data_IF_830275010298
#
_entry.id   IF_830275010298
#
_cell.length_a   1.000
_cell.length_b   1.000
_cell.length_c   1.000
_cell.angle_alpha   90.00
_cell.angle_beta   90.00
_cell.angle_gamma   90.00
#
_symmetry.space_group_name_H-M   'P 1'
#
loop_
_entity.id
_entity.type
_entity.pdbx_description
1 polymer ?
#
# COMPACT_ATOMS: atom_id res chain seq x y z
N UNK A 1 54.89 -3.83 45.22
CA UNK A 1 53.97 -3.57 44.34
C UNK A 1 53.50 -3.79 43.31
N UNK A 2 51.66 -2.97 43.67
CA UNK A 2 51.20 -3.30 42.17
C UNK A 2 50.18 -4.18 41.92
N UNK A 3 49.42 -4.47 42.29
CA UNK A 3 48.25 -5.46 41.67
C UNK A 3 47.12 -4.41 40.79
N UNK A 4 47.31 -5.32 39.29
CA UNK A 4 46.66 -3.98 38.41
C UNK A 4 45.12 -4.90 38.65
N UNK A 5 44.11 -4.29 38.51
CA UNK A 5 42.75 -4.33 38.16
C UNK A 5 42.36 -3.97 36.79
N UNK A 6 42.14 -4.96 35.91
CA UNK A 6 41.36 -4.79 34.77
C UNK A 6 39.96 -4.73 35.05
N UNK A 7 39.27 -4.02 34.74
CA UNK A 7 37.56 -3.18 34.93
C UNK A 7 37.53 -3.81 33.27
N UNK A 8 36.76 -5.21 33.09
CA UNK A 8 35.95 -5.18 31.88
C UNK A 8 35.01 -4.57 32.15
N UNK A 9 34.34 -3.78 30.99
CA UNK A 9 33.48 -2.66 30.72
C UNK A 9 32.85 -3.38 29.76
N UNK A 10 31.36 -4.64 30.46
CA UNK A 10 30.55 -5.06 29.25
C UNK A 10 29.79 -4.00 29.15
N UNK A 11 29.09 -3.81 27.75
CA UNK A 11 28.44 -3.64 26.63
C UNK A 11 27.27 -4.41 27.12
N UNK A 12 26.17 -3.78 27.58
CA UNK A 12 25.25 -4.13 27.34
C UNK A 12 24.38 -3.89 26.15
N UNK A 13 23.81 -4.45 25.45
CA UNK A 13 23.03 -3.96 24.14
C UNK A 13 22.32 -4.47 24.23
N UNK A 14 21.05 -2.85 24.18
CA UNK A 14 19.84 -2.84 24.47
C UNK A 14 19.04 -4.01 23.04
N UNK A 15 18.90 -4.70 23.60
CA UNK A 15 17.67 -5.45 22.20
C UNK A 15 16.32 -4.64 22.59
N UNK A 16 16.07 -3.68 21.01
CA UNK A 16 14.91 -3.23 21.00
C UNK A 16 13.60 -4.31 21.22
N UNK A 17 12.75 -4.25 22.19
CA UNK A 17 11.99 -5.42 22.21
C UNK A 17 10.66 -4.97 20.66
N UNK A 18 10.54 -5.48 19.91
CA UNK A 18 9.57 -5.18 19.18
C UNK A 18 8.37 -5.19 19.98
N UNK A 19 7.76 -3.74 20.22
CA UNK A 19 6.11 -4.38 20.65
C UNK A 19 5.48 -5.28 20.45
N UNK A 20 5.19 -6.23 20.89
CA UNK A 20 4.27 -7.29 20.45
C UNK A 20 2.72 -6.50 19.79
N UNK A 21 2.63 -5.75 20.27
CA UNK A 21 1.01 -4.99 19.89
C UNK A 21 1.07 -4.64 18.21
N UNK A 22 1.94 -4.89 17.23
CA UNK A 22 1.95 -4.80 15.74
C UNK A 22 2.88 -5.92 15.36
N UNK A 23 2.76 -6.72 15.47
CA UNK A 23 3.15 -8.21 14.91
C UNK A 23 2.99 -8.24 13.40
N UNK A 24 3.33 -9.08 12.65
CA UNK A 24 2.82 -9.17 11.11
C UNK A 24 1.55 -9.75 11.22
N UNK A 25 2.12 -10.84 12.35
CA UNK A 25 0.27 -11.93 12.25
C UNK A 25 -0.49 -11.01 12.82
N UNK A 26 -0.91 -10.39 13.90
CA UNK A 26 -1.93 -9.61 13.91
C UNK A 26 -2.18 -8.83 12.54
N UNK A 27 -1.54 -8.43 11.93
CA UNK A 27 -1.61 -7.22 10.88
C UNK A 27 -2.01 -8.11 9.56
N UNK A 28 -2.14 -9.55 9.19
CA UNK A 28 -2.07 -10.33 8.67
C UNK A 28 -3.82 -10.71 8.90
N UNK A 29 -3.84 -11.04 10.50
CA UNK A 29 -5.64 -11.63 11.13
C UNK A 29 -6.50 -10.70 10.27
N UNK A 30 -5.77 -9.17 10.40
CA UNK A 30 -6.63 -7.76 10.73
C UNK A 30 -7.26 -7.77 8.72
N UNK A 31 -6.04 -8.05 8.02
CA UNK A 31 -6.79 -7.81 6.81
C UNK A 31 -7.46 -8.78 6.23
N UNK A 32 -7.51 -10.35 6.80
CA UNK A 32 -8.38 -11.14 6.75
C UNK A 32 -9.65 -11.34 7.02
N UNK A 33 -9.86 -10.52 8.04
CA UNK A 33 -11.11 -10.00 9.15
C UNK A 33 -11.20 -8.83 8.35
N UNK A 34 -10.70 -7.73 7.25
CA UNK A 34 -11.15 -6.93 6.54
C UNK A 34 -12.01 -7.84 4.93
N UNK A 35 -11.15 -8.74 4.42
CA UNK A 35 -11.51 -9.78 3.32
C UNK A 35 -12.60 -9.90 3.87
N UNK A 36 -12.90 -10.58 4.44
CA UNK A 36 -14.06 -11.70 4.69
C UNK A 36 -15.52 -10.87 4.96
N UNK A 37 -15.18 -9.21 5.92
CA UNK A 37 -15.73 -7.91 5.92
C UNK A 37 -16.64 -7.80 4.59
N UNK A 38 -15.93 -7.47 3.54
CA UNK A 38 -15.95 -6.93 2.27
C UNK A 38 -16.49 -8.24 1.62
N UNK A 39 -16.32 -9.44 2.06
CA UNK A 39 -17.17 -10.63 1.00
C UNK A 39 -18.45 -11.01 1.33
N UNK A 40 -18.52 -10.48 2.67
CA UNK A 40 -20.29 -10.60 3.65
C UNK A 40 -20.70 -9.29 3.25
N UNK A 41 -20.24 -8.53 3.23
CA UNK A 41 -20.97 -7.14 3.35
C UNK A 41 -21.54 -6.37 3.89
N UNK A 42 -20.80 -6.83 5.59
CA UNK A 42 -20.65 -6.97 6.69
C UNK A 42 -19.44 -6.30 7.43
N UNK A 43 -18.97 -5.55 8.26
CA UNK A 43 -18.05 -4.89 9.21
C UNK A 43 -18.25 -6.10 10.57
N UNK A 44 -19.45 -6.82 11.04
CA UNK A 44 -19.75 -7.19 12.31
C UNK A 44 -18.79 -8.03 12.55
N UNK A 45 -17.54 -8.77 11.86
CA UNK A 45 -16.50 -9.17 12.12
C UNK A 45 -15.55 -9.19 12.23
N UNK A 46 -15.19 -7.46 12.26
CA UNK A 46 -14.00 -6.71 12.83
C UNK A 46 -14.13 -6.22 13.59
N UNK A 47 -13.52 -7.55 15.04
CA UNK A 47 -13.44 -6.74 16.38
C UNK A 47 -12.53 -6.18 16.80
N UNK A 48 -11.65 -5.87 16.13
CA UNK A 48 -10.59 -5.09 16.27
C UNK A 48 -10.78 -3.34 16.02
N UNK A 49 -12.10 -3.42 15.59
CA UNK A 49 -12.62 -2.09 15.33
C UNK A 49 -12.65 -0.91 17.32
N UNK A 50 -11.97 -0.10 17.20
CA UNK A 50 -11.72 1.07 18.03
C UNK A 50 -13.44 1.25 18.15
N UNK A 51 -13.75 2.07 19.50
CA UNK A 51 -15.34 2.68 19.51
C UNK A 51 -15.45 3.96 18.88
N UNK A 52 -14.29 4.31 18.43
CA UNK A 52 -14.24 5.82 17.85
C UNK A 52 -13.58 6.19 16.51
N UNK A 53 -13.55 4.52 15.68
CA UNK A 53 -12.78 4.74 14.26
C UNK A 53 -13.05 5.73 13.58
N UNK A 54 -12.29 6.18 12.80
CA UNK A 54 -12.58 7.00 11.69
C UNK A 54 -12.23 6.65 10.64
N UNK A 55 -13.69 6.51 10.11
CA UNK A 55 -13.56 6.12 8.53
C UNK A 55 -13.66 6.78 7.75
N UNK A 56 -13.05 6.82 6.64
CA UNK A 56 -13.47 7.66 5.76
C UNK A 56 -13.54 6.57 4.03
N UNK A 57 -14.16 7.64 2.89
CA UNK A 57 -14.17 6.96 1.62
C UNK A 57 -13.77 7.59 0.63
N UNK A 58 -13.05 7.55 -0.69
CA UNK A 58 -12.94 8.34 -1.23
C UNK A 58 -12.27 9.80 -0.67
N UNK A 59 -11.73 9.97 0.27
CA UNK A 59 -11.20 10.92 1.36
C UNK A 59 -12.31 11.95 1.89
N UNK A 60 -13.71 11.42 2.09
CA UNK A 60 -14.76 11.90 2.57
C UNK A 60 -15.35 11.51 3.92
N UNK A 61 -15.14 12.00 5.03
CA UNK A 61 -15.81 11.04 6.47
C UNK A 61 -16.91 10.31 5.64
N UNK A 62 -16.93 9.09 6.42
CA UNK A 62 -18.36 8.03 5.48
C UNK A 62 -18.47 7.01 6.92
N UNK A 63 -19.59 6.33 7.10
CA UNK A 63 -19.79 5.33 8.20
C UNK A 63 -19.49 3.87 7.71
N UNK A 64 -18.83 3.18 8.26
CA UNK A 64 -18.25 1.67 8.36
C UNK A 64 -19.94 0.62 7.55
N UNK A 65 -20.70 1.06 8.01
CA UNK A 65 -22.38 0.45 8.07
C UNK A 65 -22.79 0.78 6.63
N UNK A 66 -22.28 2.17 5.99
CA UNK A 66 -23.23 2.16 4.64
C UNK A 66 -22.42 2.39 3.55
N UNK A 67 -21.40 2.25 4.13
CA UNK A 67 -20.02 2.87 2.86
C UNK A 67 -19.74 0.82 1.86
N UNK A 68 -18.42 1.25 1.36
CA UNK A 68 -18.39 -0.24 0.64
C UNK A 68 -18.32 -1.92 0.89
N UNK A 69 -18.02 -1.25 2.47
CA UNK A 69 -18.09 -2.61 3.64
C UNK A 69 -19.53 -3.28 3.63
N UNK A 70 -20.39 -2.46 3.32
CA UNK A 70 -22.10 -2.58 3.40
C UNK A 70 -22.24 -3.75 2.29
N UNK A 71 -21.48 -3.60 1.36
CA UNK A 71 -22.34 -4.48 -0.03
C UNK A 71 -20.84 -5.63 -0.06
N UNK A 72 -21.78 -6.92 0.23
CA UNK A 72 -21.23 -8.05 -0.94
C UNK A 72 -20.62 -8.19 -1.85
N UNK A 73 -19.32 -8.46 -1.82
CA UNK A 73 -18.58 -8.75 -3.12
C UNK A 73 -18.11 -9.45 -3.36
N UNK A 74 -18.06 -10.17 -4.37
CA UNK A 74 -17.11 -11.54 -4.92
C UNK A 74 -15.44 -11.14 -5.20
N UNK A 75 -14.64 -11.16 -4.08
CA UNK A 75 -13.40 -10.43 -4.24
C UNK A 75 -12.85 -11.89 -5.50
N UNK A 76 -12.14 -10.83 -6.62
CA UNK A 76 -11.81 -12.39 -7.20
C UNK A 76 -10.09 -12.12 -7.12
N UNK A 77 -9.44 -10.91 -6.66
CA UNK A 77 -7.68 -10.82 -6.37
C UNK A 77 -7.92 -10.37 -5.10
N UNK A 78 -6.94 -10.32 -4.27
CA UNK A 78 -6.45 -9.53 -3.52
C UNK A 78 -4.98 -9.51 -2.86
N UNK A 79 -4.27 -8.10 -2.78
CA UNK A 79 -3.24 -8.39 -2.08
C UNK A 79 -3.14 -7.41 -0.72
N UNK A 80 -2.36 -7.73 0.22
CA UNK A 80 -1.57 -6.80 1.61
C UNK A 80 -0.42 -6.75 1.67
N UNK A 81 -0.10 -5.62 2.10
CA UNK A 81 0.97 -4.96 2.64
C UNK A 81 1.19 -4.90 3.99
N UNK A 82 2.28 -5.06 4.97
CA UNK A 82 1.85 -5.26 6.36
C UNK A 82 3.22 -3.74 7.00
N UNK A 83 2.63 -2.99 7.03
CA UNK A 83 3.65 -2.34 8.06
C UNK A 83 3.86 -2.77 9.74
N UNK A 84 4.89 -2.70 9.90
CA UNK A 84 4.72 -3.40 11.42
C UNK A 84 5.16 -2.35 12.87
N UNK A 85 5.68 -1.20 11.79
CA UNK A 85 6.47 0.25 12.34
C UNK A 85 5.71 0.91 12.53
N UNK A 86 5.09 1.42 11.46
CA UNK A 86 3.37 2.10 11.62
C UNK A 86 2.60 1.93 12.43
N UNK A 87 2.50 0.51 12.64
CA UNK A 87 1.50 -0.42 12.88
C UNK A 87 0.00 -0.08 11.87
N UNK A 88 0.20 -0.28 10.25
CA UNK A 88 -0.71 -0.01 9.90
C UNK A 88 -0.68 -1.39 8.49
N UNK A 89 -1.72 -1.34 7.76
CA UNK A 89 -2.08 -2.26 6.65
C UNK A 89 -2.27 -1.86 5.20
N UNK A 90 -1.77 -2.03 4.48
CA UNK A 90 -2.65 -2.03 2.79
C UNK A 90 -3.13 -2.84 2.44
N UNK A 91 -4.74 -3.27 1.92
CA UNK A 91 -4.98 -4.17 0.70
C UNK A 91 -5.91 -3.59 -0.38
N UNK A 92 -5.07 -4.10 -1.48
CA UNK A 92 -5.87 -3.92 -3.14
C UNK A 92 -7.00 -5.08 -2.64
N UNK A 93 -8.03 -4.90 -3.23
CA UNK A 93 -9.07 -5.69 -4.01
C UNK A 93 -9.59 -5.48 -5.14
N UNK A 94 -10.26 -6.54 -5.65
CA UNK A 94 -10.18 -6.70 -7.08
C UNK A 94 -11.35 -7.47 -7.30
N UNK A 95 -12.65 -6.78 -7.97
CA UNK A 95 -14.21 -7.32 -8.24
C UNK A 95 -14.45 -7.02 -9.62
N UNK A 96 -14.39 -8.58 -10.14
CA UNK A 96 -14.25 -7.81 -11.90
C UNK A 96 -15.56 -8.20 -11.87
N UNK A 97 -17.44 -8.07 -11.42
CA UNK A 97 -18.42 -8.20 -11.59
C UNK A 97 -18.69 -7.18 -12.63
N UNK A 98 -19.92 -7.64 -13.40
CA UNK A 98 -20.16 -6.79 -14.83
C UNK A 98 -21.11 -5.28 -14.13
N UNK A 99 -22.06 -5.90 -13.21
CA UNK A 99 -22.86 -5.19 -13.23
C UNK A 99 -22.06 -4.09 -11.70
N UNK A 100 -20.81 -4.29 -10.61
CA UNK A 100 -20.74 -3.59 -9.63
C UNK A 100 -18.48 -4.05 -10.16
N UNK A 101 -18.43 -3.28 -10.76
CA UNK A 101 -16.96 -3.86 -11.09
C UNK A 101 -16.13 -2.58 -10.07
N UNK A 102 -15.50 -3.41 -9.32
CA UNK A 102 -14.12 -2.34 -8.65
C UNK A 102 -12.84 -2.55 -8.58
N UNK A 103 -12.10 -1.44 -7.67
CA UNK A 103 -10.80 -2.09 -7.49
C UNK A 103 -10.47 -1.03 -6.79
N UNK A 104 -9.99 -1.36 -5.08
CA UNK A 104 -10.54 -1.07 -3.27
C UNK A 104 -9.18 -0.85 -3.36
N UNK A 105 -8.99 0.11 -3.17
CA UNK A 105 -7.39 0.45 -1.57
C UNK A 105 -7.59 0.62 -0.42
N UNK A 106 -7.39 -0.14 0.38
CA UNK A 106 -8.15 0.43 1.80
C UNK A 106 -6.24 0.39 2.68
N UNK A 107 -6.19 1.30 3.46
CA UNK A 107 -5.31 1.93 4.71
C UNK A 107 -6.17 0.99 5.95
N UNK A 108 -5.84 0.24 6.80
CA UNK A 108 -5.85 0.29 8.18
C UNK A 108 -4.93 0.91 9.21
N UNK A 109 -5.24 1.83 9.88
CA UNK A 109 -3.72 2.33 11.17
C UNK A 109 -4.42 1.36 12.77
N UNK A 110 -3.45 1.48 13.38
CA UNK A 110 -3.63 0.77 14.42
C UNK A 110 -3.26 1.56 15.60
N UNK A 111 -3.71 1.13 17.11
CA UNK A 111 -3.29 1.80 18.05
C UNK A 111 -3.77 0.60 19.53
N UNK A 112 -2.74 0.37 20.25
CA UNK A 112 -2.88 -0.06 21.10
C UNK A 112 -3.79 -2.07 20.53
N UNK A 113 -3.35 -2.20 19.10
CA UNK A 113 -3.95 -3.70 18.77
C UNK A 113 -5.41 -3.47 17.99
N UNK A 114 -6.00 -1.72 18.25
CA UNK A 114 -7.07 -1.52 17.64
C UNK A 114 -6.75 -0.77 16.91
N UNK A 115 -8.21 -1.10 15.78
CA UNK A 115 -7.74 -0.22 14.57
C UNK A 115 -8.82 1.08 14.86
N UNK A 116 -8.12 2.14 14.99
CA UNK A 116 -8.10 3.56 14.87
C UNK A 116 -8.63 4.42 13.43
N UNK A 117 -8.04 3.72 12.99
CA UNK A 117 -8.54 4.38 11.27
C UNK A 117 -8.83 3.61 10.40
N UNK A 118 -9.73 3.49 9.41
CA UNK A 118 -10.04 2.70 7.89
C UNK A 118 -10.27 4.17 7.01
N UNK A 119 -9.32 4.07 5.41
CA UNK A 119 -9.53 4.73 4.86
C UNK A 119 -9.60 4.04 3.28
N UNK A 120 -10.52 3.76 3.22
CA UNK A 120 -10.93 2.97 1.84
C UNK A 120 -10.59 4.12 -0.03
N UNK A 121 -10.30 3.43 -0.87
CA UNK A 121 -10.20 4.36 -2.00
C UNK A 121 -11.07 3.08 -2.68
N UNK A 122 -12.13 3.63 -3.73
CA UNK A 122 -13.22 2.53 -3.93
C UNK A 122 -13.50 3.31 -5.68
N UNK A 123 -12.32 2.75 -6.36
CA UNK A 123 -12.63 3.23 -7.71
C UNK A 123 -13.63 1.95 -8.70
N UNK A 124 -14.34 2.61 -9.64
CA UNK A 124 -15.05 2.14 -10.46
C UNK A 124 -15.33 2.49 -11.72
N UNK A 125 -16.23 2.17 -12.36
CA UNK A 125 -16.95 2.68 -13.94
C UNK A 125 -16.87 3.78 -13.90
N UNK A 126 -16.11 4.79 -14.55
CA UNK A 126 -16.26 6.02 -14.77
C UNK A 126 -14.32 6.69 -14.09
N UNK A 127 -14.25 5.92 -13.37
CA UNK A 127 -12.67 6.55 -12.93
C UNK A 127 -11.41 6.67 -13.56
N UNK A 128 -10.86 6.53 -13.65
CA UNK A 128 -9.46 6.89 -14.36
C UNK A 128 -8.84 5.44 -14.92
N UNK A 129 -9.12 5.55 -16.47
CA UNK A 129 -8.89 4.55 -16.95
C UNK A 129 -8.85 3.34 -16.32
N UNK A 130 -10.08 3.01 -15.82
CA UNK A 130 -10.72 1.87 -14.79
C UNK A 130 -11.15 1.10 -15.98
N UNK A 131 -10.64 -0.07 -15.56
CA UNK A 131 -11.16 -1.62 -16.06
C UNK A 131 -10.45 -2.73 -14.73
N UNK A 132 -11.45 -3.30 -13.93
CA UNK A 132 -10.99 -4.02 -12.96
C UNK A 132 -11.23 -5.35 -13.70
N UNK A 133 -11.35 -6.30 -14.92
CA UNK A 133 -10.91 -7.18 -15.52
C UNK A 133 -9.38 -6.89 -16.32
N UNK A 134 -8.91 -6.11 -16.42
CA UNK A 134 -7.82 -5.40 -17.28
C UNK A 134 -6.47 -5.49 -16.31
N UNK A 135 -7.37 -4.89 -14.75
CA UNK A 135 -6.23 -4.56 -13.55
C UNK A 135 -6.22 -6.18 -13.00
N UNK A 136 -7.24 -6.87 -12.75
CA UNK A 136 -6.86 -8.39 -12.57
C UNK A 136 -5.68 -9.04 -13.71
N UNK A 137 -5.88 -9.09 -14.49
CA UNK A 137 -5.40 -9.80 -15.94
C UNK A 137 -3.59 -9.26 -15.37
N UNK A 138 -3.09 -7.76 -15.05
CA UNK A 138 -2.00 -7.88 -14.83
C UNK A 138 -1.52 -8.46 -13.77
N UNK A 139 -2.21 -7.44 -12.33
CA UNK A 139 -1.80 -7.95 -11.18
C UNK A 139 -1.63 -9.43 -11.18
N UNK A 140 -2.35 -10.34 -11.33
CA UNK A 140 -1.93 -11.92 -11.62
C UNK A 140 -0.79 -12.48 -11.99
N UNK A 141 0.09 -11.77 -12.61
CA UNK A 141 0.86 -11.78 -13.53
C UNK A 141 1.93 -11.33 -12.78
N UNK A 142 1.83 -10.00 -11.82
CA UNK A 142 3.46 -9.30 -11.06
C UNK A 142 3.78 -10.81 -10.21
N UNK A 143 4.75 -10.58 -10.13
CA UNK A 143 5.51 -11.68 -8.60
C UNK A 143 5.86 -9.86 -7.67
N UNK A 144 4.43 -10.21 -6.47
CA UNK A 144 4.59 -9.40 -5.58
C UNK A 144 5.05 -10.22 -4.02
N UNK A 145 6.10 -11.73 -4.49
CA UNK A 145 6.65 -12.87 -3.63
C UNK A 145 7.99 -11.86 -2.56
N UNK A 146 7.62 -12.57 -1.18
CA UNK A 146 8.58 -12.17 -0.27
C UNK A 146 10.19 -12.33 -0.84
N UNK A 147 11.18 -10.95 -0.41
CA UNK A 147 12.13 -10.80 -0.94
C UNK A 147 12.98 -11.28 0.17
N UNK A 148 14.02 -12.11 -0.05
CA UNK A 148 14.83 -12.75 0.87
C UNK A 148 15.28 -11.78 1.57
N UNK A 149 15.62 -11.72 3.01
CA UNK A 149 16.00 -10.99 4.14
C UNK A 149 17.00 -10.28 3.71
N UNK A 150 18.35 -10.86 3.20
CA UNK A 150 19.78 -10.41 2.58
C UNK A 150 19.72 -9.40 1.33
N UNK A 151 18.25 -9.30 1.01
CA UNK A 151 17.87 -8.35 -0.53
C UNK A 151 16.61 -7.43 -0.25
N UNK A 152 16.55 -7.66 0.83
CA UNK A 152 15.31 -6.97 1.23
C UNK A 152 15.68 -4.94 1.08
N UNK A 153 15.57 -4.20 0.53
CA UNK A 153 15.57 -2.97 1.02
C UNK A 153 15.31 -1.86 2.29
N UNK A 154 15.76 -1.11 2.56
CA UNK A 154 15.21 -0.48 4.38
C UNK A 154 14.64 0.42 3.52
N UNK A 155 13.40 0.12 5.19
CA UNK A 155 12.42 1.43 4.70
C UNK A 155 12.61 2.09 4.24
N UNK A 156 14.04 3.33 4.51
CA UNK A 156 14.25 4.07 4.38
C UNK A 156 14.30 4.80 2.52
N UNK A 157 14.85 4.05 2.12
CA UNK A 157 14.87 3.29 0.66
C UNK A 157 13.64 3.01 -0.16
N UNK A 158 13.02 2.06 0.18
CA UNK A 158 11.56 1.99 -0.03
C UNK A 158 10.71 3.23 -0.17
N UNK A 159 10.89 4.22 0.54
CA UNK A 159 9.77 5.35 0.81
C UNK A 159 10.50 6.68 -0.12
N UNK A 160 11.86 6.47 -0.37
CA UNK A 160 12.44 7.46 -1.02
C UNK A 160 12.47 7.41 -2.54
N UNK A 161 12.08 6.04 -2.79
CA UNK A 161 11.54 5.53 -4.09
C UNK A 161 10.26 5.91 -5.11
N UNK A 162 9.84 5.50 -3.91
CA UNK A 162 8.07 6.49 -3.95
C UNK A 162 8.10 7.69 -3.87
N UNK A 163 8.86 8.47 -3.15
CA UNK A 163 8.70 9.69 -2.92
C UNK A 163 9.32 10.73 -4.23
N UNK A 164 10.67 10.20 -4.98
CA UNK A 164 10.95 10.20 -6.06
C UNK A 164 10.08 10.15 -7.20
N UNK A 165 9.38 9.34 -7.22
CA UNK A 165 8.36 9.09 -8.20
C UNK A 165 7.28 10.09 -7.83
N UNK A 166 6.52 10.22 -6.74
CA UNK A 166 6.06 11.42 -6.71
C UNK A 166 5.85 12.60 -6.93
N UNK A 167 7.39 12.98 -6.68
CA UNK A 167 7.69 14.43 -7.20
C UNK A 167 8.40 14.73 -8.55
N UNK A 168 8.43 13.86 -9.44
CA UNK A 168 8.84 13.81 -10.85
C UNK A 168 7.47 14.55 -11.45
N UNK A 169 6.26 14.55 -10.76
CA UNK A 169 4.83 14.78 -11.24
C UNK A 169 4.92 16.18 -11.36
N UNK A 170 5.85 16.96 -10.42
CA UNK A 170 5.83 18.70 -10.03
C UNK A 170 7.20 18.87 -10.85
N UNK A 171 8.25 18.43 -10.31
CA UNK A 171 9.61 18.31 -10.78
C UNK A 171 10.13 17.39 -11.47
N UNK A 172 10.76 17.98 -12.96
CA UNK A 172 11.28 17.03 -13.89
C UNK A 172 12.57 16.56 -13.27
N UNK A 173 13.23 17.40 -12.67
CA UNK A 173 14.27 17.25 -12.30
C UNK A 173 14.82 16.16 -11.88
N UNK A 174 13.74 16.05 -10.69
CA UNK A 174 13.92 14.61 -9.95
C UNK A 174 14.28 13.69 -10.79
N UNK A 175 15.14 12.69 -10.06
CA UNK A 175 15.77 11.66 -10.73
C UNK A 175 14.90 10.47 -10.13
N UNK A 176 13.81 10.01 -10.60
CA UNK A 176 13.76 8.61 -10.02
C UNK A 176 14.38 7.24 -10.26
N UNK A 177 14.57 6.33 -8.96
CA UNK A 177 15.08 5.01 -9.22
C UNK A 177 14.62 4.02 -10.20
N UNK A 178 14.81 4.58 -11.46
CA UNK A 178 13.63 3.35 -12.61
C UNK A 178 14.03 1.94 -12.07
N UNK A 179 13.42 0.76 -12.01
CA UNK A 179 14.20 -0.15 -12.76
C UNK A 179 14.07 -0.92 -14.15
N UNK A 180 14.53 -1.97 -14.22
CA UNK A 180 14.50 -2.58 -15.85
C UNK A 180 14.51 -4.18 -15.73
N UNK A 181 13.10 -4.85 -15.71
CA UNK A 181 11.74 -4.16 -16.28
C UNK A 181 11.16 -4.02 -15.36
N UNK A 182 10.11 -2.96 -15.76
CA UNK A 182 9.38 -2.11 -14.68
C UNK A 182 8.04 -1.81 -15.41
N UNK A 183 6.94 -1.26 -14.82
CA UNK A 183 5.89 -1.56 -15.30
C UNK A 183 4.70 -0.23 -14.46
N UNK A 184 3.51 0.13 -15.19
CA UNK A 184 2.68 0.42 -14.33
C UNK A 184 1.55 -0.06 -14.78
N UNK A 185 0.51 -0.13 -13.57
CA UNK A 185 -0.99 -0.74 -13.65
C UNK A 185 -1.90 0.33 -13.66
N UNK A 186 -2.05 1.48 -14.10
CA UNK A 186 -3.33 2.48 -13.86
C UNK A 186 -4.56 2.84 -14.62
N UNK A 187 -5.35 2.38 -13.11
CA UNK A 187 -6.55 1.66 -13.46
C UNK A 187 -7.27 0.57 -14.35
N UNK A 188 -6.18 -0.02 -14.67
CA UNK A 188 -6.33 -1.15 -15.65
C UNK A 188 -5.49 -1.05 -16.98
N UNK A 189 -4.70 0.05 -17.35
CA UNK A 189 -3.92 0.81 -18.12
C UNK A 189 -2.50 -0.20 -17.64
N UNK A 190 -1.43 -0.52 -18.61
CA UNK A 190 -0.40 -1.44 -18.57
C UNK A 190 0.47 -0.89 -19.45
N UNK A 191 1.79 -0.27 -18.90
CA UNK A 191 2.84 0.01 -19.26
C UNK A 191 3.64 -0.83 -20.04
N UNK A 192 4.07 -1.72 -19.99
CA UNK A 192 4.24 -3.29 -20.15
C UNK A 192 3.86 -3.74 -20.80
N UNK A 193 4.53 -5.56 -21.41
CA UNK A 193 3.81 -6.23 -21.81
C UNK A 193 4.32 -7.70 -20.88
N UNK A 194 5.00 -7.52 -19.85
CA UNK A 194 5.49 -8.45 -19.30
C UNK A 194 6.91 -8.82 -19.97
N UNK A 195 7.89 -8.46 -20.84
CA UNK A 195 8.83 -8.19 -21.42
C UNK A 195 10.09 -7.34 -20.32
N UNK A 196 11.18 -8.38 -20.46
CA UNK A 196 12.62 -7.84 -20.07
C UNK A 196 12.95 -5.68 -20.16
N UNK A 197 12.04 -5.69 -21.44
CA UNK A 197 12.40 -4.55 -21.66
C UNK A 197 11.35 -3.33 -21.65
N UNK A 198 9.89 -3.98 -20.51
CA UNK A 198 9.37 -3.27 -20.03
C UNK A 198 9.81 -1.97 -18.93
N UNK A 199 9.17 -0.66 -19.25
CA UNK A 199 9.40 0.73 -18.52
C UNK A 199 7.98 1.06 -18.13
N UNK A 200 8.28 2.09 -16.67
CA UNK A 200 7.43 2.49 -15.97
C UNK A 200 7.79 4.30 -15.97
N UNK A 201 8.45 4.94 -16.95
CA UNK A 201 8.77 6.12 -17.07
C UNK A 201 8.21 6.74 -18.40
N UNK A 202 7.34 6.07 -18.96
CA UNK A 202 6.67 6.68 -19.99
C UNK A 202 5.25 7.50 -19.58
N UNK A 203 4.95 8.60 -19.96
CA UNK A 203 3.46 9.08 -20.05
C UNK A 203 3.54 10.06 -18.91
N UNK A 204 4.35 10.41 -18.07
CA UNK A 204 4.25 10.83 -16.48
C UNK A 204 4.04 12.50 -16.99
N UNK A 205 2.88 13.14 -16.73
CA UNK A 205 2.61 14.12 -16.84
C UNK A 205 3.79 15.57 -16.11
N UNK A 206 3.32 16.53 -16.64
CA UNK A 206 4.17 17.62 -15.59
C UNK A 206 3.42 18.69 -15.36
N UNK A 207 3.69 19.20 -13.93
CA UNK A 207 3.36 20.83 -13.32
C UNK A 207 1.69 19.62 -12.47
N UNK A 208 1.72 18.48 -12.24
CA UNK A 208 0.77 17.71 -11.03
C UNK A 208 1.68 17.95 -9.93
N UNK A 209 1.09 18.31 -8.78
CA UNK A 209 1.69 17.97 -7.31
C UNK A 209 0.82 16.68 -7.00
N UNK A 210 1.38 15.79 -6.27
CA UNK A 210 0.84 14.59 -5.38
C UNK A 210 1.11 14.83 -4.37
N UNK A 211 -0.04 15.53 -3.43
CA UNK A 211 0.40 16.32 -1.93
C UNK A 211 -0.03 15.45 -1.02
N UNK A 212 0.03 15.49 0.57
CA UNK A 212 -0.75 14.96 1.45
C UNK A 212 -0.67 12.96 1.43
N UNK A 213 0.01 13.25 1.47
CA UNK A 213 1.01 11.73 1.12
C UNK A 213 0.95 10.48 2.70
N UNK A 214 0.45 9.57 2.65
CA UNK A 214 0.28 8.40 4.10
C UNK A 214 0.44 7.47 3.27
N UNK A 215 1.82 6.79 4.05
CA UNK A 215 2.60 5.79 3.95
C UNK A 215 2.02 4.26 4.75
N UNK A 216 1.92 3.08 3.77
CA UNK A 216 2.15 1.85 4.88
C UNK A 216 3.11 1.62 3.85
N UNK A 217 4.82 0.96 4.44
CA UNK A 217 5.36 0.37 3.52
C UNK A 217 6.18 -1.01 4.55
N UNK A 218 5.97 -1.99 3.65
CA UNK A 218 6.42 -3.51 3.85
C UNK A 218 7.65 -3.84 3.25
N UNK A 219 8.59 -4.17 4.08
CA UNK A 219 9.91 -4.19 3.59
C UNK A 219 9.98 -5.76 3.44
N UNK A 220 9.11 -6.58 3.58
CA UNK A 220 9.10 -7.81 3.50
C UNK A 220 9.22 -8.32 2.02
N UNK A 221 8.18 -7.76 1.12
CA UNK A 221 8.19 -7.53 0.01
C UNK A 221 8.26 -6.09 -0.91
N UNK A 222 9.42 -5.59 -0.28
CA UNK A 222 9.78 -3.84 -0.55
C UNK A 222 8.44 -3.38 -1.07
N UNK A 223 7.62 -3.33 -0.51
CA UNK A 223 6.54 -2.68 -0.97
C UNK A 223 5.99 -1.58 -0.01
N UNK A 224 5.05 -0.32 -0.95
CA UNK A 224 5.12 1.09 0.12
C UNK A 224 3.88 1.43 -0.92
N UNK A 225 2.72 1.73 -0.12
CA UNK A 225 1.33 1.97 -0.71
C UNK A 225 1.42 4.00 -0.10
N UNK A 226 0.87 4.64 -1.06
CA UNK A 226 0.95 5.92 -0.96
C UNK A 226 -0.60 6.53 -1.23
N UNK A 227 -1.59 6.53 -0.70
CA UNK A 227 -2.84 7.49 -0.50
C UNK A 227 -2.46 8.56 -0.33
N UNK A 228 -2.60 9.43 -1.50
CA UNK A 228 -2.44 11.05 -1.79
C UNK A 228 -3.55 11.65 -2.10
N UNK A 229 -3.08 12.73 -2.59
CA UNK A 229 -4.23 13.86 -3.22
C UNK A 229 -3.24 14.53 -4.86
N UNK A 230 -3.93 13.77 -5.74
CA UNK A 230 -3.64 14.20 -7.02
C UNK A 230 -4.05 15.61 -7.65
N UNK A 231 -3.24 16.22 -7.92
CA UNK A 231 -3.42 17.18 -8.62
C UNK A 231 -4.32 18.72 -7.51
N UNK A 232 -4.43 18.22 -6.47
CA UNK A 232 -5.04 19.10 -5.79
C UNK A 232 -6.30 18.40 -5.22
N UNK A 233 -6.80 18.14 -6.12
CA UNK A 233 -8.52 17.68 -5.05
C UNK A 233 -8.61 15.99 -5.81
N UNK A 234 -8.40 15.28 -6.38
CA UNK A 234 -8.41 13.86 -6.55
C UNK A 234 -8.07 12.76 -5.65
N UNK A 235 -8.96 12.29 -4.73
CA UNK A 235 -8.29 11.15 -3.73
C UNK A 235 -7.70 10.03 -5.05
N UNK A 236 -6.28 9.38 -3.94
CA UNK A 236 -5.56 8.75 -5.32
C UNK A 236 -4.76 7.96 -4.32
N UNK A 237 -4.39 6.78 -4.70
CA UNK A 237 -3.49 6.12 -3.89
C UNK A 237 -2.23 5.30 -5.35
N UNK A 238 -1.13 5.41 -4.95
CA UNK A 238 0.04 4.91 -5.44
C UNK A 238 0.84 3.90 -4.59
N UNK A 239 1.04 2.41 -5.49
CA UNK A 239 1.50 1.11 -4.61
C UNK A 239 2.74 1.39 -5.64
N UNK A 240 3.86 0.58 -5.00
CA UNK A 240 5.12 0.54 -5.62
C UNK A 240 5.61 -0.62 -4.90
N UNK A 241 6.26 -1.63 -5.91
CA UNK A 241 7.12 -2.28 -5.26
C UNK A 241 8.48 -2.15 -5.80
N UNK A 242 9.58 -2.11 -4.42
CA UNK A 242 10.68 -1.55 -5.10
C UNK A 242 11.75 -3.02 -4.52
N UNK A 243 12.65 -3.02 -5.69
CA UNK A 243 13.84 -4.14 -5.45
C UNK A 243 15.11 -3.71 -5.70
N UNK A 244 16.22 -4.07 -4.87
CA UNK A 244 17.21 -3.15 -5.14
C UNK A 244 17.33 -1.95 -5.12
N UNK A 245 16.71 -0.56 -4.45
CA UNK A 245 16.31 0.50 -4.67
C UNK A 245 15.68 1.31 -5.69
N UNK A 246 15.08 -0.12 -6.35
CA UNK A 246 14.64 0.42 -7.88
C UNK A 246 13.01 -0.23 -8.27
N UNK A 247 12.13 1.16 -8.91
CA UNK A 247 10.71 0.76 -9.01
C UNK A 247 10.80 -0.86 -10.09
N UNK A 248 9.88 -1.40 -9.10
CA UNK A 248 9.75 -3.10 -10.09
C UNK A 248 7.83 -2.66 -10.84
N UNK A 249 7.01 -2.53 -10.00
CA UNK A 249 5.78 -2.48 -10.15
C UNK A 249 5.54 -1.11 -9.57
N UNK A 250 4.40 -0.54 -10.12
CA UNK A 250 3.37 0.82 -9.76
C UNK A 250 2.21 0.34 -10.19
N UNK A 251 1.27 0.62 -8.83
CA UNK A 251 -0.30 0.20 -9.17
C UNK A 251 -0.84 1.97 -8.91
N UNK A 252 -1.80 1.98 -9.85
CA UNK A 252 -2.30 3.47 -9.16
C UNK A 252 -4.13 3.40 -9.22
N UNK A 253 -4.76 4.03 -7.95
CA UNK A 253 -6.11 4.49 -8.26
C UNK A 253 -6.46 5.42 -7.81
N UNK A 254 -7.07 6.20 -9.08
CA UNK A 254 -7.46 7.87 -9.03
C UNK A 254 -8.99 7.69 -8.85
N UNK A 255 -9.35 7.95 -7.98
CA UNK A 255 -11.03 8.18 -7.82
C UNK A 255 -11.79 9.76 -8.44
N UNK A 256 -12.61 9.76 -9.72
CA UNK A 256 -12.74 10.86 -10.13
C UNK A 256 -14.54 10.97 -9.73
N UNK A 257 -15.27 9.88 -8.99
CA UNK A 257 -16.48 9.86 -8.79
C UNK A 257 -16.68 10.01 -8.18
#
# INVERSE_FOLDING_TARGET
MHYSNYFLAGLTALAAEATAECSREMLQAATASLIAAQTAGSSSGITALSDTVTYTQNAKAATISTGILSQALKIDHNRSSYDTTQCATYTELIVTDTAKPYVIGTQMHFTDSKITKVETLVTTTGDWLFNAKNTLKWAITESWAEIPSDKRDSRAVIQAAADAYCDIFNNKSVVVPWGKPCARLEGGSYTGNGSASDRCDVGIPSGVALTNRRYVIDETVGAVDVFLTFGGNLPDSHEFRVEGGKLRYVHTLTVMT
#
